data_IF_383811869142
#
_entry.id   IF_383811869142
#
_cell.length_a   1.000
_cell.length_b   1.000
_cell.length_c   1.000
_cell.angle_alpha   90.00
_cell.angle_beta   90.00
_cell.angle_gamma   90.00
#
_symmetry.space_group_name_H-M   'P 1'
#
loop_
_entity.id
_entity.type
_entity.pdbx_description
1 polymer ?
#
# COMPACT_ATOMS: atom_id res chain seq x y z
N UNK A 1 -17.59 -12.43 -25.57
CA UNK A 1 -18.94 -12.08 -24.72
C UNK A 1 -20.01 -11.63 -24.56
N UNK A 2 -20.31 -10.68 -25.63
CA UNK A 2 -22.48 -10.86 -25.70
C UNK A 2 -22.50 -11.86 -26.29
N UNK A 3 -21.71 -11.99 -27.48
CA UNK A 3 -22.62 -13.64 -28.30
C UNK A 3 -22.32 -14.71 -27.23
N UNK A 4 -21.69 -14.82 -26.10
CA UNK A 4 -21.93 -16.37 -25.19
C UNK A 4 -22.51 -16.11 -24.70
N UNK A 5 -23.29 -15.14 -24.17
CA UNK A 5 -24.34 -15.51 -23.20
C UNK A 5 -23.72 -14.60 -22.06
N UNK A 6 -22.71 -14.08 -21.75
CA UNK A 6 -22.20 -13.39 -20.48
C UNK A 6 -23.11 -12.52 -20.22
N UNK A 7 -23.32 -12.03 -18.43
CA UNK A 7 -23.84 -10.86 -18.29
C UNK A 7 -22.79 -9.86 -17.88
N UNK A 8 -23.17 -9.35 -17.69
CA UNK A 8 -22.45 -7.73 -17.77
C UNK A 8 -21.22 -7.90 -16.17
N UNK A 9 -21.77 -8.17 -15.10
CA UNK A 9 -20.77 -8.31 -14.04
C UNK A 9 -19.75 -9.96 -14.05
N UNK A 10 -20.63 -10.97 -14.91
CA UNK A 10 -20.07 -12.12 -15.05
C UNK A 10 -18.89 -11.86 -16.12
N UNK A 11 -18.75 -11.33 -17.35
CA UNK A 11 -18.02 -10.79 -17.91
C UNK A 11 -17.39 -9.65 -17.19
N UNK A 12 -17.52 -9.04 -16.66
CA UNK A 12 -16.44 -7.98 -15.94
C UNK A 12 -15.35 -8.90 -15.15
N UNK A 13 -15.55 -9.59 -13.82
CA UNK A 13 -15.08 -10.05 -12.86
C UNK A 13 -14.29 -11.24 -13.59
N UNK A 14 -14.98 -11.95 -14.35
CA UNK A 14 -14.31 -13.65 -15.02
C UNK A 14 -13.04 -12.97 -16.33
N UNK A 15 -13.15 -11.75 -16.96
CA UNK A 15 -12.47 -11.76 -18.48
C UNK A 15 -12.04 -10.77 -18.40
N UNK A 16 -12.41 -9.66 -17.92
CA UNK A 16 -11.76 -7.75 -18.13
C UNK A 16 -10.75 -8.29 -16.48
N UNK A 17 -11.06 -8.43 -15.48
CA UNK A 17 -10.23 -8.32 -14.38
C UNK A 17 -9.25 -9.06 -13.96
N UNK A 18 -9.36 -10.36 -14.92
CA UNK A 18 -7.43 -11.02 -14.85
C UNK A 18 -6.91 -10.67 -16.05
N UNK A 19 -7.50 -9.80 -17.05
CA UNK A 19 -6.59 -9.51 -18.28
C UNK A 19 -5.82 -8.43 -17.44
N UNK A 20 -6.09 -7.01 -17.03
CA UNK A 20 -5.89 -5.82 -15.86
C UNK A 20 -5.53 -6.28 -14.71
N UNK A 21 -5.15 -7.63 -14.44
CA UNK A 21 -4.52 -7.73 -13.12
C UNK A 21 -3.00 -7.06 -13.04
N UNK A 22 -2.38 -7.06 -13.76
CA UNK A 22 -0.94 -6.49 -13.48
C UNK A 22 -1.27 -4.67 -13.99
N UNK A 23 -2.12 -4.33 -14.33
CA UNK A 23 -2.42 -2.68 -13.66
C UNK A 23 -3.10 -2.96 -12.52
N UNK A 24 -4.09 -3.70 -11.99
CA UNK A 24 -4.57 -3.45 -10.53
C UNK A 24 -3.12 -3.62 -9.41
N UNK A 25 -2.34 -4.47 -9.75
CA UNK A 25 -0.90 -4.68 -8.72
C UNK A 25 -0.79 -3.71 -8.44
N UNK A 26 -0.24 -2.57 -9.98
CA UNK A 26 0.55 -1.15 -9.86
C UNK A 26 -0.03 -0.55 -8.97
N UNK A 27 -1.41 -0.23 -9.15
CA UNK A 27 -2.82 0.86 -8.48
C UNK A 27 -2.99 0.68 -7.36
N UNK A 28 -3.07 -0.68 -6.74
CA UNK A 28 -2.73 -1.12 -5.37
C UNK A 28 -1.36 -0.73 -4.81
N UNK A 29 -0.73 -1.05 -5.51
CA UNK A 29 0.85 -0.49 -4.52
C UNK A 29 0.90 0.93 -4.60
N UNK A 30 0.39 1.48 -5.65
CA UNK A 30 0.93 3.29 -5.19
C UNK A 30 -0.34 3.62 -4.10
N UNK A 31 -1.45 2.70 -4.39
CA UNK A 31 -2.39 3.11 -2.94
C UNK A 31 -2.07 3.03 -1.53
N UNK A 32 -1.58 2.06 -1.76
CA UNK A 32 -1.09 1.22 -0.27
C UNK A 32 0.34 2.80 0.28
N UNK A 33 1.03 2.35 -0.90
CA UNK A 33 2.58 3.33 -0.61
C UNK A 33 2.25 5.01 -0.20
N UNK A 34 1.33 5.51 -0.69
CA UNK A 34 0.86 6.72 -0.72
C UNK A 34 -0.39 6.97 0.90
N UNK A 35 -1.47 6.07 1.12
CA UNK A 35 -1.80 5.84 2.47
C UNK A 35 -1.15 5.27 3.35
N UNK A 36 -0.02 4.34 3.34
CA UNK A 36 1.21 4.29 4.13
C UNK A 36 2.03 5.84 4.96
N UNK A 37 2.44 6.26 4.00
CA UNK A 37 3.37 7.38 4.39
C UNK A 37 2.21 8.53 4.72
N UNK A 38 0.80 8.84 4.51
CA UNK A 38 0.17 9.63 4.75
C UNK A 38 0.06 9.92 6.49
N UNK A 39 0.48 11.12 6.38
CA UNK A 39 0.37 11.50 8.11
C UNK A 39 -0.47 12.63 8.32
N UNK A 40 -0.86 13.68 8.09
CA UNK A 40 -1.85 14.64 7.95
C UNK A 40 -2.89 14.54 8.36
N UNK A 41 -3.75 13.63 7.26
CA UNK A 41 -5.37 12.98 7.38
C UNK A 41 -5.26 12.50 7.98
N UNK A 42 -4.24 11.27 8.73
CA UNK A 42 -4.47 10.37 9.72
C UNK A 42 -4.45 11.12 10.96
N UNK A 43 -3.28 12.01 11.10
CA UNK A 43 -3.42 12.64 12.53
C UNK A 43 -4.73 13.48 12.72
N UNK A 44 -5.30 14.47 11.85
CA UNK A 44 -6.77 14.98 11.77
C UNK A 44 -8.00 14.04 11.95
N UNK A 45 -7.83 12.79 11.54
CA UNK A 45 -9.18 12.00 11.88
C UNK A 45 -9.02 10.78 13.00
N UNK A 46 -7.74 10.44 13.42
CA UNK A 46 -8.13 9.75 15.17
C UNK A 46 -7.34 10.30 16.00
N UNK A 47 -8.10 10.28 16.80
CA UNK A 47 -7.87 10.87 18.16
C UNK A 47 -7.04 10.25 19.52
N UNK A 48 -7.20 8.79 19.56
CA UNK A 48 -6.41 8.00 20.11
C UNK A 48 -6.06 6.56 20.22
N UNK A 49 -6.85 5.82 19.23
CA UNK A 49 -6.62 3.94 19.64
C UNK A 49 -5.97 3.63 18.02
N UNK A 50 -6.20 4.58 17.04
CA UNK A 50 -5.76 4.08 15.60
C UNK A 50 -4.45 4.92 15.18
N UNK A 51 -3.61 5.44 15.61
CA UNK A 51 -2.75 6.12 15.50
C UNK A 51 -1.55 5.25 14.35
N UNK A 52 -1.30 6.17 13.25
CA UNK A 52 -0.35 5.16 12.54
C UNK A 52 1.04 5.72 13.59
N UNK A 53 1.95 4.42 13.43
CA UNK A 53 3.34 4.64 13.45
C UNK A 53 4.21 5.86 13.23
N UNK A 54 4.04 6.43 12.18
CA UNK A 54 4.31 7.56 12.33
C UNK A 54 4.02 8.73 13.32
N UNK A 55 2.62 8.87 13.36
CA UNK A 55 2.31 9.69 14.07
C UNK A 55 2.63 9.28 15.92
N UNK A 56 2.70 8.21 16.01
CA UNK A 56 3.57 7.72 17.46
C UNK A 56 4.78 7.97 17.85
N UNK A 57 5.55 7.95 16.30
CA UNK A 57 6.99 8.38 16.23
C UNK A 57 7.00 9.87 16.70
N UNK A 58 6.40 10.78 16.70
CA UNK A 58 6.57 11.93 17.08
C UNK A 58 6.10 12.31 18.65
N UNK A 59 5.51 11.08 19.44
CA UNK A 59 5.31 11.57 20.80
C UNK A 59 6.14 10.69 21.35
N UNK A 60 7.43 10.00 21.31
CA UNK A 60 8.43 9.63 21.84
C UNK A 60 9.56 10.67 22.72
N UNK A 61 9.04 11.85 22.78
CA UNK A 61 9.79 13.04 22.79
C UNK A 61 8.83 13.08 24.22
N UNK A 62 9.75 12.94 25.27
CA UNK A 62 9.41 12.73 26.81
C UNK A 62 10.02 13.90 27.58
N UNK A 63 9.77 14.39 28.77
CA UNK A 63 10.23 15.22 29.29
C UNK A 63 11.91 15.23 29.79
N UNK A 64 12.10 13.34 29.57
CA UNK A 64 13.95 12.96 30.00
C UNK A 64 14.52 13.43 28.59
N UNK A 65 13.68 14.18 27.35
CA UNK A 65 15.31 13.70 26.08
C UNK A 65 14.26 12.62 25.16
N UNK A 66 14.54 12.73 23.98
CA UNK A 66 14.26 11.82 23.00
C UNK A 66 14.74 10.33 23.04
N UNK A 67 13.73 9.08 23.07
CA UNK A 67 14.64 8.02 23.00
C UNK A 67 15.08 7.17 21.91
N UNK A 68 16.04 7.38 21.08
CA UNK A 68 16.78 7.23 19.88
C UNK A 68 16.49 5.51 19.69
N UNK A 69 16.91 4.63 20.43
CA UNK A 69 16.58 3.49 20.42
C UNK A 69 15.18 2.82 19.99
N UNK A 70 14.13 3.29 21.12
CA UNK A 70 12.72 3.83 20.84
C UNK A 70 12.51 3.95 19.49
N UNK A 71 12.84 4.75 18.66
CA UNK A 71 12.51 5.91 17.55
C UNK A 71 13.26 4.72 16.53
N UNK A 72 14.39 4.28 16.36
CA UNK A 72 15.16 3.55 15.57
C UNK A 72 14.43 1.94 15.36
N UNK A 73 13.89 1.49 16.60
CA UNK A 73 13.01 0.26 15.98
C UNK A 73 11.58 0.28 15.75
N UNK A 74 11.44 1.14 15.68
CA UNK A 74 9.66 1.80 15.04
C UNK A 74 10.43 2.16 13.89
N UNK A 75 11.39 2.69 13.63
CA UNK A 75 11.66 2.84 11.69
C UNK A 75 11.90 1.57 11.42
N UNK A 76 12.53 0.71 11.77
CA UNK A 76 12.82 -0.51 11.22
C UNK A 76 11.58 -1.55 11.03
N UNK A 77 10.42 -1.11 11.67
CA UNK A 77 9.61 -1.68 11.96
C UNK A 77 7.87 -1.34 10.74
N UNK A 78 8.23 -0.52 10.33
CA UNK A 78 7.98 0.69 8.98
C UNK A 78 8.24 0.33 7.89
N UNK A 79 9.53 -0.75 7.71
CA UNK A 79 10.02 -0.80 6.58
C UNK A 79 9.44 -2.40 5.86
N UNK A 80 8.81 -2.94 7.56
CA UNK A 80 8.42 -4.18 6.95
C UNK A 80 6.99 -4.39 6.58
N UNK A 81 5.80 -3.47 6.34
CA UNK A 81 4.97 -3.66 5.44
C UNK A 81 5.16 -3.54 4.22
N UNK A 82 6.03 -2.48 3.74
CA UNK A 82 6.54 -2.01 2.73
C UNK A 82 7.66 -3.20 1.68
N UNK A 83 7.82 -3.86 2.72
CA UNK A 83 9.01 -5.01 1.85
C UNK A 83 7.96 -5.87 1.38
N UNK A 84 7.14 -6.37 2.30
CA UNK A 84 6.06 -6.93 1.92
C UNK A 84 4.93 -6.45 0.94
N UNK A 85 4.66 -5.50 1.00
CA UNK A 85 3.79 -4.91 -0.42
C UNK A 85 4.82 -5.24 -1.73
N UNK A 86 6.51 -4.82 -1.74
CA UNK A 86 7.32 -4.91 -2.94
C UNK A 86 7.50 -6.48 -3.15
N UNK A 87 7.56 -7.50 -2.44
CA UNK A 87 7.49 -8.70 -2.50
C UNK A 87 6.39 -9.07 -3.24
N UNK A 88 4.93 -8.94 -3.13
CA UNK A 88 3.90 -8.97 -3.76
C UNK A 88 3.40 -8.90 -5.19
N UNK A 89 4.25 -7.40 -5.16
CA UNK A 89 3.86 -6.71 -6.68
C UNK A 89 5.30 -6.53 -7.45
N UNK A 90 6.42 -7.26 -7.67
CA UNK A 90 7.50 -7.36 -8.21
C UNK A 90 7.26 -7.97 -9.48
N UNK A 91 6.44 -9.28 -9.43
CA UNK A 91 5.90 -9.88 -10.38
C UNK A 91 4.68 -9.04 -11.43
N UNK A 92 4.24 -8.07 -10.63
CA UNK A 92 3.45 -7.68 -11.61
C UNK A 92 3.92 -6.07 -12.44
N UNK A 93 4.98 -5.61 -11.63
CA UNK A 93 5.53 -4.25 -12.02
C UNK A 93 7.03 -4.78 -13.08
N UNK A 94 7.50 -5.76 -12.86
CA UNK A 94 8.43 -6.73 -13.94
C UNK A 94 7.20 -6.66 -14.94
N UNK A 95 6.14 -7.41 -15.21
CA UNK A 95 5.46 -7.77 -16.30
C UNK A 95 5.19 -6.35 -16.79
N UNK A 96 4.31 -5.45 -15.93
CA UNK A 96 3.57 -4.42 -16.59
C UNK A 96 5.02 -2.89 -17.55
N UNK A 97 6.50 -3.15 -16.65
CA UNK A 97 7.29 -2.60 -17.64
C UNK A 97 7.94 -2.85 -18.92
N UNK A 98 7.62 -4.44 -18.57
CA UNK A 98 8.23 -5.12 -20.26
C UNK A 98 7.10 -5.07 -21.27
N UNK A 99 5.78 -5.10 -20.82
CA UNK A 99 4.69 -4.73 -21.68
C UNK A 99 4.77 -3.15 -22.04
N UNK A 100 5.24 -2.59 -21.53
CA UNK A 100 5.35 -0.56 -21.79
C UNK A 100 6.80 -0.46 -22.76
N UNK A 101 7.43 -1.47 -23.43
CA UNK A 101 8.10 -1.78 -24.09
C UNK A 101 7.51 -1.94 -25.62
N UNK A 102 6.40 -1.40 -26.52
CA UNK A 102 6.45 -1.12 -27.91
C UNK A 102 6.75 0.10 -28.50
#
# INVERSE_FOLDING_TARGET
AYIDGYSFPRFFLRIFVPLIKAGIGVAAFFCFMFSWVELLMARTLTSVNALPIVAVMTRTVSASGMDWGTLAAAGVLTIVPGAIVIWFVRNYIAKGFAMGRV
#
